data_IF_003256081684
#
_entry.id   IF_003256081684
#
_cell.length_a   1.000
_cell.length_b   1.000
_cell.length_c   1.000
_cell.angle_alpha   90.00
_cell.angle_beta   90.00
_cell.angle_gamma   90.00
#
_symmetry.space_group_name_H-M   'P 1'
#
loop_
_entity.id
_entity.type
_entity.pdbx_description
1 polymer ?
#
# COMPACT_ATOMS: atom_id res chain seq x y z
N UNK A 1 -23.57 20.13 11.06
CA UNK A 1 -22.34 18.97 11.31
C UNK A 1 -21.92 18.25 10.15
N UNK A 2 -20.21 18.18 10.06
CA UNK A 2 -19.26 17.85 8.53
C UNK A 2 -19.99 16.57 8.05
N UNK A 3 -20.71 15.61 8.88
CA UNK A 3 -21.31 14.31 7.97
C UNK A 3 -22.43 14.32 7.50
N UNK A 4 -22.67 15.62 7.01
CA UNK A 4 -23.68 15.62 6.46
C UNK A 4 -23.90 16.28 5.06
N UNK A 5 -22.09 16.52 4.55
CA UNK A 5 -21.36 16.80 3.50
C UNK A 5 -20.82 15.66 3.11
N UNK A 6 -20.83 14.22 3.84
CA UNK A 6 -20.21 13.43 3.38
C UNK A 6 -20.84 12.48 2.16
N UNK A 7 -19.96 12.16 1.16
CA UNK A 7 -20.47 11.31 -0.12
C UNK A 7 -20.38 9.67 0.44
N UNK A 8 -20.74 8.98 0.35
CA UNK A 8 -20.44 7.44 0.85
C UNK A 8 -19.54 7.31 -0.93
N UNK A 9 -18.57 6.55 -0.81
CA UNK A 9 -17.59 5.85 -1.87
C UNK A 9 -17.91 4.79 -2.16
N UNK A 10 -17.91 3.97 -0.94
CA UNK A 10 -17.58 2.76 -1.05
C UNK A 10 -19.06 1.75 -0.10
N UNK A 11 -19.61 0.92 -0.56
CA UNK A 11 -20.19 0.05 0.39
C UNK A 11 -20.22 -1.94 0.48
N UNK A 12 -20.31 -2.44 1.62
CA UNK A 12 -20.29 -4.04 1.18
C UNK A 12 -20.86 -4.67 0.01
N UNK A 13 -20.58 -4.96 -0.84
CA UNK A 13 -20.92 -5.61 -2.10
C UNK A 13 -20.86 -5.08 -3.74
N UNK A 14 -19.89 -3.19 -3.28
CA UNK A 14 -19.80 -2.63 -4.30
C UNK A 14 -18.10 -3.58 -4.95
N UNK A 15 -18.22 -3.86 -6.53
CA UNK A 15 -17.50 -4.25 -6.88
C UNK A 15 -16.08 -3.27 -6.82
N UNK A 16 -15.08 -4.43 -6.51
CA UNK A 16 -13.99 -3.65 -6.77
C UNK A 16 -12.78 -4.84 -7.50
N UNK A 17 -11.74 -4.00 -7.80
CA UNK A 17 -10.40 -4.47 -8.65
C UNK A 17 -9.29 -4.56 -7.52
N UNK A 18 -8.97 -6.52 -7.61
CA UNK A 18 -8.14 -6.66 -5.99
C UNK A 18 -6.69 -7.01 -6.89
N UNK A 19 -5.86 -5.99 -6.12
CA UNK A 19 -4.33 -5.58 -7.30
C UNK A 19 -3.44 -7.02 -6.70
N UNK A 20 -3.29 -7.81 -7.98
CA UNK A 20 -2.01 -8.57 -7.23
C UNK A 20 -0.29 -8.21 -7.62
N UNK A 21 0.74 -8.63 -6.91
CA UNK A 21 1.78 -8.03 -7.10
C UNK A 21 2.49 -9.63 -7.33
N UNK A 22 2.91 -9.77 -8.49
CA UNK A 22 3.49 -11.45 -8.46
C UNK A 22 5.11 -10.87 -8.53
N UNK A 23 5.99 -12.22 -7.76
CA UNK A 23 7.16 -11.67 -7.94
C UNK A 23 7.79 -12.19 -9.03
N UNK A 24 9.20 -11.40 -8.50
CA UNK A 24 9.81 -11.68 -10.03
C UNK A 24 10.96 -10.77 -10.35
N UNK A 25 10.12 -9.64 -10.70
CA UNK A 25 10.37 -8.37 -10.81
C UNK A 25 10.33 -7.07 -10.78
N UNK A 26 10.82 -6.32 -10.32
CA UNK A 26 10.82 -5.24 -10.20
C UNK A 26 9.27 -4.18 -10.12
N UNK A 27 8.84 -3.93 -8.92
CA UNK A 27 7.59 -3.20 -8.69
C UNK A 27 7.48 -1.41 -9.66
N UNK A 28 7.85 -1.58 -11.10
CA UNK A 28 8.33 -0.48 -11.56
C UNK A 28 7.05 0.65 -11.09
N UNK A 29 7.40 1.50 -11.26
CA UNK A 29 6.28 3.07 -10.65
C UNK A 29 5.43 3.08 -11.82
N UNK A 30 5.98 3.05 -13.18
CA UNK A 30 5.36 3.73 -14.01
C UNK A 30 4.81 2.49 -14.68
N UNK A 31 5.44 1.32 -15.04
CA UNK A 31 4.40 0.01 -15.32
C UNK A 31 3.56 0.21 -14.01
N UNK A 32 3.45 0.20 -12.89
CA UNK A 32 1.65 0.09 -12.00
C UNK A 32 0.76 0.95 -12.41
N UNK A 33 0.98 2.42 -12.62
CA UNK A 33 0.44 2.69 -13.35
C UNK A 33 -0.03 2.45 -14.70
N UNK A 34 0.93 2.18 -15.37
CA UNK A 34 -0.03 1.49 -16.71
C UNK A 34 -0.61 0.34 -16.65
N UNK A 35 -0.68 -0.13 -15.72
CA UNK A 35 -1.64 -1.52 -15.65
C UNK A 35 -2.87 -1.21 -14.84
N UNK A 36 -2.65 -0.02 -14.17
CA UNK A 36 -3.88 0.25 -13.30
C UNK A 36 -4.87 1.09 -14.57
N UNK A 37 -4.06 2.03 -15.57
CA UNK A 37 -4.86 2.63 -16.40
C UNK A 37 -5.18 1.67 -17.74
N UNK A 38 -4.54 0.80 -17.76
CA UNK A 38 -5.09 -0.77 -19.00
C UNK A 38 -6.36 -1.18 -18.02
N UNK A 39 -6.78 -1.53 -16.81
CA UNK A 39 -7.54 -1.71 -16.32
C UNK A 39 -8.89 -1.05 -16.73
N UNK A 40 -8.70 0.22 -16.83
CA UNK A 40 -9.91 1.11 -16.99
C UNK A 40 -10.31 1.42 -18.27
N UNK A 41 -9.38 0.31 -19.38
CA UNK A 41 -10.39 0.68 -20.78
C UNK A 41 -10.70 -1.51 -20.56
N UNK A 42 -9.72 -2.11 -20.20
CA UNK A 42 -10.19 -3.41 -20.45
C UNK A 42 -11.53 -4.33 -19.65
N UNK A 43 -11.75 -3.68 -18.16
CA UNK A 43 -12.54 -4.15 -17.54
C UNK A 43 -14.40 -3.73 -17.91
N UNK A 44 -14.46 -2.32 -18.86
CA UNK A 44 -15.40 -1.91 -18.95
C UNK A 44 -15.53 -2.42 -20.64
N UNK A 45 -14.84 -2.84 -21.34
CA UNK A 45 -14.91 -2.85 -22.60
C UNK A 45 -15.34 -4.86 -22.58
N UNK A 46 -14.80 -5.80 -21.93
CA UNK A 46 -14.91 -7.10 -21.66
C UNK A 46 -16.38 -7.65 -20.89
N UNK A 47 -16.00 -6.75 -19.92
CA UNK A 47 -16.93 -6.85 -18.75
C UNK A 47 -18.05 -5.66 -18.20
N UNK A 48 -18.94 -5.33 -19.77
CA UNK A 48 -19.66 -4.21 -19.24
C UNK A 48 -20.79 -4.49 -18.31
N UNK A 49 -21.45 -5.76 -17.87
CA UNK A 49 -22.21 -6.18 -16.79
C UNK A 49 -21.34 -6.10 -15.42
N UNK A 50 -20.37 -5.76 -15.10
CA UNK A 50 -19.82 -5.73 -14.15
C UNK A 50 -19.03 -4.33 -13.78
N UNK A 51 -19.70 -3.48 -13.65
CA UNK A 51 -18.93 -1.99 -13.19
C UNK A 51 -17.93 -2.20 -12.09
N UNK A 52 -17.01 -1.59 -11.77
CA UNK A 52 -15.87 -1.48 -10.50
C UNK A 52 -16.08 -0.15 -10.18
N UNK A 53 -15.78 0.43 -8.90
CA UNK A 53 -15.82 1.36 -8.23
C UNK A 53 -14.50 2.10 -8.10
N UNK A 54 -13.60 1.09 -7.72
CA UNK A 54 -11.98 1.06 -7.47
C UNK A 54 -11.36 -0.16 -7.35
N UNK A 55 -9.68 0.10 -7.04
CA UNK A 55 -9.00 -0.83 -7.00
C UNK A 55 -8.79 -0.87 -5.14
N UNK A 56 -8.46 -2.38 -4.92
CA UNK A 56 -8.18 -2.73 -3.74
C UNK A 56 -6.69 -3.58 -3.62
N UNK A 57 -5.80 -3.69 -2.42
CA UNK A 57 -4.66 -3.98 -2.75
C UNK A 57 -4.59 -4.49 -1.01
N UNK A 58 -4.30 -5.88 -0.49
CA UNK A 58 -4.19 -6.05 0.77
C UNK A 58 -2.40 -6.69 0.71
N UNK A 59 -1.60 -6.37 1.41
CA UNK A 59 -0.05 -6.49 1.26
C UNK A 59 0.90 -6.64 2.53
N UNK A 60 1.69 -7.10 2.28
CA UNK A 60 2.92 -6.54 3.42
C UNK A 60 3.91 -5.72 3.23
N UNK A 61 3.48 -5.21 1.31
CA UNK A 61 4.28 -3.93 0.96
C UNK A 61 3.41 -2.58 1.32
N UNK A 62 2.28 -2.74 2.29
CA UNK A 62 1.55 -1.76 2.14
C UNK A 62 1.56 -1.50 4.18
N UNK A 63 2.93 -2.10 4.61
CA UNK A 63 3.06 -1.60 5.69
C UNK A 63 3.80 -0.18 5.66
N UNK A 64 3.10 0.63 6.21
CA UNK A 64 3.19 2.10 6.26
C UNK A 64 4.56 2.44 7.04
N UNK A 65 5.33 1.53 8.13
CA UNK A 65 5.93 1.48 8.38
C UNK A 65 7.48 2.06 7.43
N UNK A 66 7.58 1.26 6.30
CA UNK A 66 8.02 1.28 5.42
C UNK A 66 8.41 2.39 5.01
N UNK A 67 7.41 3.96 5.00
CA UNK A 67 7.94 5.33 4.67
C UNK A 67 8.63 5.94 5.33
N UNK A 68 8.67 5.20 6.76
CA UNK A 68 10.12 5.77 7.30
C UNK A 68 10.76 5.08 7.69
N UNK A 69 11.40 3.47 6.93
CA UNK A 69 12.67 3.07 6.74
C UNK A 69 13.09 2.77 5.46
N UNK A 70 12.52 3.26 4.72
CA UNK A 70 12.51 3.19 3.30
C UNK A 70 12.88 4.71 2.38
N UNK A 71 13.78 5.32 1.40
CA UNK A 71 14.08 6.25 0.57
C UNK A 71 12.57 6.47 0.27
N UNK A 72 12.02 7.98 0.45
CA UNK A 72 10.91 7.96 -0.53
C UNK A 72 10.98 8.03 -2.08
N UNK A 73 12.30 7.50 -2.64
CA UNK A 73 12.10 7.45 -3.79
C UNK A 73 12.15 5.46 -4.14
N UNK A 74 12.01 5.11 -3.21
CA UNK A 74 11.45 3.31 -3.32
C UNK A 74 10.46 2.93 -3.61
N UNK A 75 10.36 1.78 -4.40
CA UNK A 75 8.96 1.79 -5.27
C UNK A 75 7.60 1.61 -4.33
N UNK A 76 8.38 0.68 -3.07
CA UNK A 76 6.80 0.47 -2.47
C UNK A 76 6.72 1.62 -1.51
N UNK A 77 7.70 2.76 -1.14
CA UNK A 77 6.89 4.18 -0.94
C UNK A 77 6.49 5.12 -1.49
N UNK A 78 7.17 4.77 -3.35
CA UNK A 78 6.16 5.69 -4.25
C UNK A 78 4.63 4.87 -4.76
N UNK A 79 4.77 3.92 -4.70
CA UNK A 79 3.19 2.63 -4.43
C UNK A 79 2.38 3.27 -3.71
N UNK A 80 2.48 3.37 -2.20
CA UNK A 80 1.56 3.06 -0.97
C UNK A 80 1.48 4.85 -1.14
N UNK A 81 1.58 5.59 -1.71
CA UNK A 81 1.71 7.08 -1.82
C UNK A 81 0.77 7.23 -2.63
N UNK A 82 0.34 6.67 -3.47
CA UNK A 82 -0.86 6.11 -4.56
C UNK A 82 -2.28 6.06 -4.42
N UNK A 83 -2.23 5.69 -2.94
CA UNK A 83 -3.39 4.75 -2.45
C UNK A 83 -3.75 5.60 -1.00
N UNK A 84 -5.28 5.76 -1.31
CA UNK A 84 -5.59 5.46 0.34
C UNK A 84 -5.41 4.05 1.18
N UNK A 85 -4.99 4.68 2.05
CA UNK A 85 -4.27 3.43 3.23
C UNK A 85 -4.70 3.19 4.23
N UNK A 86 -4.82 1.53 4.94
CA UNK A 86 -5.61 1.47 5.92
C UNK A 86 -5.87 0.23 6.69
N UNK A 87 -5.83 0.23 7.72
CA UNK A 87 -4.96 -0.74 8.63
C UNK A 87 -5.79 -2.35 8.44
N UNK A 88 -5.31 -3.17 7.99
CA UNK A 88 -5.66 -4.16 8.42
C UNK A 88 -5.14 -5.47 9.51
N UNK A 89 -5.56 -6.55 9.70
CA UNK A 89 -5.56 -7.10 10.95
C UNK A 89 -3.85 -8.15 10.04
N UNK A 90 -2.77 -8.40 11.17
CA UNK A 90 -1.56 -8.60 11.01
C UNK A 90 -1.16 -9.49 11.90
N UNK A 91 -0.32 -10.42 11.35
CA UNK A 91 0.38 -11.67 12.04
C UNK A 91 2.03 -11.07 12.45
N UNK A 92 1.91 -9.92 12.70
CA UNK A 92 3.38 -9.45 13.41
C UNK A 92 4.76 -9.61 12.52
N UNK A 93 4.66 -10.81 11.54
CA UNK A 93 5.79 -11.41 10.76
C UNK A 93 5.41 -11.11 9.63
N UNK A 94 4.30 -10.05 8.77
CA UNK A 94 3.57 -10.17 7.54
C UNK A 94 4.81 -9.91 7.06
N UNK A 95 4.95 -10.80 5.42
CA UNK A 95 6.34 -10.53 4.89
C UNK A 95 7.55 -11.52 4.44
N UNK A 96 7.65 -11.40 6.18
CA UNK A 96 9.20 -12.29 6.00
C UNK A 96 9.78 -13.40 5.60
N UNK A 97 8.77 -14.02 4.93
CA UNK A 97 9.30 -15.56 4.21
C UNK A 97 9.17 -14.07 2.81
N UNK A 98 8.97 -13.92 2.32
CA UNK A 98 8.62 -13.32 0.69
C UNK A 98 9.69 -12.54 0.51
N UNK A 99 10.35 -11.86 1.85
CA UNK A 99 11.80 -11.25 2.10
C UNK A 99 12.49 -11.59 2.29
N UNK A 100 13.07 -12.45 2.65
CA UNK A 100 14.35 -13.59 2.93
C UNK A 100 14.21 -15.20 2.80
N UNK A 101 13.25 -15.44 2.00
CA UNK A 101 12.77 -17.18 1.66
C UNK A 101 12.49 -17.86 2.58
N UNK A 102 12.48 -17.31 3.62
CA UNK A 102 12.40 -18.44 5.02
C UNK A 102 11.85 -17.70 6.19
N UNK A 103 11.66 -17.97 7.31
CA UNK A 103 10.52 -18.47 8.51
C UNK A 103 11.57 -18.42 9.95
N UNK A 104 12.90 -18.04 9.50
CA UNK A 104 14.09 -18.48 10.43
C UNK A 104 13.59 -17.25 11.37
N UNK A 105 14.47 -17.81 12.87
CA UNK A 105 13.89 -16.90 14.31
C UNK A 105 15.46 -16.29 14.28
N UNK A 106 16.19 -17.32 13.64
CA UNK A 106 18.15 -16.33 13.70
C UNK A 106 18.06 -15.24 12.76
N UNK A 107 17.59 -14.40 13.32
CA UNK A 107 18.27 -12.56 12.57
C UNK A 107 19.63 -13.04 11.92
N UNK A 108 20.84 -13.11 12.88
CA UNK A 108 22.32 -12.92 12.83
C UNK A 108 22.84 -13.40 11.40
N UNK A 109 21.91 -14.83 10.80
CA UNK A 109 21.83 -15.70 9.45
C UNK A 109 21.44 -15.31 8.46
N UNK A 110 20.44 -14.06 8.46
CA UNK A 110 19.63 -13.38 7.53
C UNK A 110 20.78 -12.07 6.98
N UNK A 111 20.74 -12.33 5.47
CA UNK A 111 20.74 -11.52 4.37
C UNK A 111 20.66 -9.95 4.97
N UNK A 112 21.46 -9.17 5.02
CA UNK A 112 21.52 -7.51 4.94
C UNK A 112 22.14 -6.72 3.62
N UNK A 113 21.66 -7.43 2.43
CA UNK A 113 22.45 -6.62 1.20
C UNK A 113 21.39 -5.34 0.62
N UNK A 114 19.94 -5.48 1.10
CA UNK A 114 19.36 -4.89 0.80
C UNK A 114 18.69 -3.79 1.42
N UNK A 115 18.28 -2.90 1.52
CA UNK A 115 17.95 -1.45 2.25
C UNK A 115 16.84 -1.87 3.02
N UNK A 116 15.37 -2.75 2.42
CA UNK A 116 14.44 -3.42 2.77
C UNK A 116 14.72 -4.22 4.07
N UNK A 117 15.83 -5.28 3.75
CA UNK A 117 16.20 -6.28 4.84
C UNK A 117 17.06 -5.97 5.75
N UNK A 118 17.93 -4.49 5.63
CA UNK A 118 18.81 -4.69 6.72
C UNK A 118 17.07 -3.53 7.68
N UNK A 119 16.67 -2.79 7.27
CA UNK A 119 15.55 -2.06 7.88
C UNK A 119 14.71 -2.86 8.54
N UNK A 120 14.16 -4.17 7.66
CA UNK A 120 13.10 -5.43 8.85
C UNK A 120 14.03 -5.78 9.75
N UNK A 121 15.07 -6.07 9.42
CA UNK A 121 16.16 -7.07 10.51
C UNK A 121 16.01 -6.16 12.43
N UNK A 122 16.44 -4.75 11.43
CA UNK A 122 16.69 -3.53 12.83
C UNK A 122 15.71 -3.49 13.50
N UNK A 123 13.92 -3.63 13.06
CA UNK A 123 12.70 -3.28 13.55
C UNK A 123 12.40 -4.17 14.41
N UNK A 124 12.61 -6.02 13.92
CA UNK A 124 12.93 -6.87 15.21
C UNK A 124 13.98 -6.93 16.12
N UNK A 125 14.88 -6.83 15.44
CA UNK A 125 16.15 -7.06 16.61
C UNK A 125 15.38 -5.65 17.75
N UNK A 126 14.88 -4.80 17.40
CA UNK A 126 14.34 -3.72 18.25
C UNK A 126 12.84 -4.22 19.32
N UNK A 127 12.59 -5.24 19.24
CA UNK A 127 11.45 -6.15 18.98
C UNK A 127 10.03 -5.17 18.63
N UNK A 128 10.31 -4.52 17.42
CA UNK A 128 9.23 -3.98 16.97
C UNK A 128 8.38 -5.07 16.54
N UNK A 129 7.16 -5.21 15.19
CA UNK A 129 6.77 -6.50 14.51
C UNK A 129 6.47 -5.73 13.25
N UNK A 130 6.47 -6.66 12.33
CA UNK A 130 6.18 -5.97 10.60
C UNK A 130 4.51 -6.16 11.16
N UNK A 131 4.19 -5.64 9.96
CA UNK A 131 2.71 -5.38 9.65
C UNK A 131 2.06 -5.70 8.01
N UNK A 132 0.77 -5.82 8.34
CA UNK A 132 0.32 -5.72 6.57
C UNK A 132 -1.02 -4.42 6.51
N UNK A 133 -0.74 -3.58 5.39
CA UNK A 133 -1.75 -2.74 5.29
C UNK A 133 -3.45 -2.92 3.94
N UNK A 134 -3.67 -2.49 3.76
CA UNK A 134 -4.93 -2.52 3.03
C UNK A 134 -4.99 -0.81 2.38
N UNK A 135 -5.28 -0.89 0.74
CA UNK A 135 -4.68 0.08 0.19
C UNK A 135 -6.32 0.60 -0.95
N UNK A 136 -6.72 1.46 -1.14
CA UNK A 136 -7.43 1.68 -1.47
C UNK A 136 -7.32 2.79 -2.92
N UNK A 137 -7.96 2.92 -4.09
CA UNK A 137 -8.24 3.39 -5.22
C UNK A 137 -9.14 3.75 -5.44
N UNK A 138 -9.85 5.08 -5.90
CA UNK A 138 -11.37 4.88 -6.41
C UNK A 138 -10.81 5.04 -8.05
N UNK A 139 -11.64 4.53 -8.99
CA UNK A 139 -11.74 4.63 -9.90
C UNK A 139 -11.74 5.74 -10.64
N UNK A 140 -12.44 6.54 -10.32
CA UNK A 140 -12.27 8.23 -10.49
C UNK A 140 -11.39 8.97 -10.13
N UNK A 141 -11.00 8.41 -9.07
CA UNK A 141 -9.46 9.09 -8.76
C UNK A 141 -8.16 8.75 -8.80
N UNK A 142 -8.07 7.77 -10.02
CA UNK A 142 -7.13 7.41 -10.71
C UNK A 142 -5.93 8.43 -11.49
N UNK A 143 -5.37 9.22 -10.86
CA UNK A 143 -3.85 10.00 -11.77
C UNK A 143 -3.09 9.74 -11.00
N UNK A 144 -2.29 8.70 -11.68
CA UNK A 144 -0.87 8.26 -11.27
C UNK A 144 -0.11 8.76 -11.28
N UNK A 145 1.02 9.04 -9.70
CA UNK A 145 1.93 9.59 -9.83
C UNK A 145 1.30 11.36 -9.01
N UNK A 146 0.12 11.80 -9.11
CA UNK A 146 -0.20 12.96 -8.45
C UNK A 146 -0.49 12.24 -6.77
N UNK A 147 -0.39 11.23 -6.76
CA UNK A 147 -0.51 11.02 -5.25
C UNK A 147 -2.12 11.68 -4.05
N UNK A 148 -3.28 11.29 -4.93
CA UNK A 148 -4.30 12.13 -4.49
C UNK A 148 -4.70 12.52 -3.27
N UNK A 149 -4.75 10.73 -2.26
CA UNK A 149 -4.80 10.70 -1.12
C UNK A 149 -3.83 11.42 0.20
N UNK A 150 -2.89 11.67 -0.98
CA UNK A 150 -1.59 11.97 -0.15
C UNK A 150 -2.22 14.24 0.35
N UNK A 151 -2.61 14.32 -0.84
CA UNK A 151 -2.82 16.03 -0.79
C UNK A 151 -3.93 16.11 0.02
N UNK A 152 -3.68 17.16 1.65
CA UNK A 152 -3.94 17.49 2.04
C UNK A 152 -3.91 16.99 3.73
N UNK A 153 -2.74 16.25 3.68
CA UNK A 153 -1.71 15.80 5.09
C UNK A 153 -1.28 16.42 5.48
N UNK A 154 -0.86 17.16 5.41
CA UNK A 154 0.14 18.51 5.91
C UNK A 154 0.44 18.21 7.40
N UNK A 155 0.93 18.07 8.01
CA UNK A 155 1.33 18.03 9.73
C UNK A 155 1.12 19.46 10.40
N UNK A 156 0.56 20.09 9.17
CA UNK A 156 0.72 21.32 10.64
C UNK A 156 -0.41 21.44 11.37
N UNK A 157 -1.17 20.41 11.31
CA UNK A 157 -3.08 20.99 11.99
C UNK A 157 -3.22 20.03 13.16
N UNK A 158 -2.00 18.62 13.53
CA UNK A 158 -2.23 17.98 14.20
C UNK A 158 -1.34 18.53 15.58
N UNK A 159 -0.37 19.58 15.42
CA UNK A 159 0.47 19.84 16.63
C UNK A 159 -0.08 20.76 17.76
N UNK A 160 -1.12 21.25 17.12
CA UNK A 160 -1.88 22.11 18.04
C UNK A 160 -3.45 21.28 19.23
N UNK A 161 -3.61 20.44 19.40
CA UNK A 161 -4.72 19.44 20.23
C UNK A 161 -3.51 19.39 21.26
N UNK A 162 -2.61 19.46 21.83
CA UNK A 162 -2.08 18.92 22.99
C UNK A 162 -1.78 20.58 23.76
N UNK A 163 -3.27 20.71 24.69
CA UNK A 163 -2.67 21.02 25.87
C UNK A 163 -4.27 20.95 26.82
#
# INVERSE_FOLDING_TARGET
LAWKSWRQALAPGDPVLEIHIPAGSPMDFDACGDSLLQALDFFPRYFPDRPFLGFCCTSWLLNTQYQNWLPPDSNIVRFQREFYLFPIHSNKRSGFNRIFGTNSQNFSKLPRDTRLRRAVLDCLESGGNLRSGGALLLAQDLDWGNQIYQKGLSNSEWSQSKE
#
